data_IF_432931361426
#
_entry.id   IF_432931361426
#
_cell.length_a   1.000
_cell.length_b   1.000
_cell.length_c   1.000
_cell.angle_alpha   90.00
_cell.angle_beta   90.00
_cell.angle_gamma   90.00
#
_symmetry.space_group_name_H-M   'P 1'
#
loop_
_entity.id
_entity.type
_entity.pdbx_description
1 polymer ?
#
# COMPACT_ATOMS: atom_id res chain seq x y z
N UNK A 1 35.79 -8.28 -24.26
CA UNK A 1 34.67 -8.12 -25.24
C UNK A 1 33.51 -9.45 -25.06
N UNK A 2 34.32 -10.58 -24.31
CA UNK A 2 33.46 -12.00 -23.87
C UNK A 2 32.42 -11.50 -22.85
N UNK A 3 32.88 -10.62 -21.21
CA UNK A 3 32.52 -10.31 -20.44
C UNK A 3 31.35 -9.12 -20.56
N UNK A 4 31.82 -8.35 -21.65
CA UNK A 4 30.68 -7.45 -22.12
C UNK A 4 29.61 -7.78 -22.90
N UNK A 5 29.72 -8.88 -23.51
CA UNK A 5 29.15 -9.82 -24.68
C UNK A 5 27.78 -10.39 -23.59
N UNK A 6 28.33 -11.00 -22.92
CA UNK A 6 27.44 -11.66 -21.57
C UNK A 6 26.67 -10.86 -20.51
N UNK A 7 26.75 -9.83 -19.92
CA UNK A 7 26.15 -8.87 -19.57
C UNK A 7 25.08 -8.26 -20.43
N UNK A 8 25.57 -8.00 -21.64
CA UNK A 8 24.29 -7.40 -22.80
C UNK A 8 23.28 -8.30 -22.79
N UNK A 9 23.69 -9.68 -22.61
CA UNK A 9 23.04 -11.08 -23.12
C UNK A 9 21.57 -10.86 -21.89
N UNK A 10 22.39 -11.02 -20.44
CA UNK A 10 21.44 -11.27 -19.67
C UNK A 10 20.40 -10.15 -19.19
N UNK A 11 21.31 -8.55 -19.36
CA UNK A 11 20.12 -7.62 -19.30
C UNK A 11 19.13 -7.61 -20.64
N UNK A 12 19.09 -8.49 -21.88
CA UNK A 12 18.40 -8.20 -22.73
C UNK A 12 17.06 -9.15 -22.36
N UNK A 13 17.36 -10.13 -21.58
CA UNK A 13 16.90 -11.01 -21.12
C UNK A 13 16.06 -10.56 -19.80
N UNK A 14 16.37 -9.70 -18.78
CA UNK A 14 15.97 -9.11 -18.23
C UNK A 14 15.02 -8.14 -18.02
N UNK A 15 14.91 -7.51 -18.94
CA UNK A 15 14.25 -6.32 -19.79
C UNK A 15 13.09 -7.02 -20.64
N UNK A 16 13.49 -8.15 -21.25
CA UNK A 16 11.71 -8.79 -22.02
C UNK A 16 11.36 -9.11 -20.20
N UNK A 17 11.71 -9.86 -19.38
CA UNK A 17 11.15 -10.46 -17.97
C UNK A 17 10.31 -9.16 -17.69
N UNK A 18 11.29 -8.13 -17.36
CA UNK A 18 10.55 -6.73 -16.96
C UNK A 18 9.60 -6.22 -18.10
N UNK A 19 9.25 -6.34 -18.91
CA UNK A 19 7.93 -5.90 -19.89
C UNK A 19 7.48 -7.05 -20.01
N UNK A 20 7.25 -8.10 -19.79
CA UNK A 20 6.15 -9.28 -19.91
C UNK A 20 5.52 -9.65 -18.50
N UNK A 21 6.17 -9.62 -17.68
CA UNK A 21 5.91 -10.18 -16.41
C UNK A 21 5.41 -9.02 -15.41
N UNK A 22 6.43 -8.05 -15.41
CA UNK A 22 6.85 -7.01 -14.05
C UNK A 22 5.72 -5.95 -14.52
N UNK A 23 6.07 -5.04 -15.49
CA UNK A 23 5.41 -3.69 -16.25
C UNK A 23 3.46 -4.50 -16.56
N UNK A 24 3.22 -5.63 -16.91
CA UNK A 24 1.49 -5.39 -16.68
C UNK A 24 1.09 -5.52 -15.14
N UNK A 25 1.84 -6.04 -14.23
CA UNK A 25 1.75 -6.15 -13.05
C UNK A 25 1.66 -4.47 -12.05
N UNK A 26 2.65 -3.67 -12.56
CA UNK A 26 2.59 -2.33 -12.25
C UNK A 26 1.83 -1.66 -12.72
N UNK A 27 0.90 -1.90 -14.36
CA UNK A 27 -0.17 -1.28 -14.78
C UNK A 27 -1.29 -1.31 -13.73
N UNK A 28 -1.07 -2.77 -13.73
CA UNK A 28 -2.58 -3.44 -12.96
C UNK A 28 -2.84 -2.31 -11.75
N UNK A 29 -1.96 -2.55 -10.79
CA UNK A 29 -1.68 -1.69 -9.70
C UNK A 29 -1.65 -0.03 -9.67
N UNK A 30 -0.89 0.60 -10.90
CA UNK A 30 -0.97 1.64 -11.24
C UNK A 30 -2.85 1.98 -11.16
N UNK A 31 -3.47 1.17 -12.24
CA UNK A 31 -4.58 1.75 -12.36
C UNK A 31 -5.81 1.84 -10.84
N UNK A 32 -5.26 0.37 -10.18
CA UNK A 32 -6.06 0.47 -8.58
C UNK A 32 -5.44 1.87 -7.87
N UNK A 33 -4.89 2.35 -7.98
CA UNK A 33 -4.67 3.49 -7.13
C UNK A 33 -4.37 4.58 -7.73
N UNK A 34 -5.14 4.72 -9.05
CA UNK A 34 -5.55 5.94 -9.63
C UNK A 34 -7.13 6.05 -9.25
N UNK A 35 -7.89 4.77 -8.92
CA UNK A 35 -8.96 4.62 -8.85
C UNK A 35 -9.52 5.24 -7.55
N UNK A 36 -8.76 4.75 -6.61
CA UNK A 36 -8.38 5.48 -4.89
C UNK A 36 -8.19 6.82 -5.20
N UNK A 37 -7.20 6.97 -5.75
CA UNK A 37 -6.36 8.35 -6.10
C UNK A 37 -8.09 8.77 -6.33
N UNK A 38 -8.82 9.05 -7.76
CA UNK A 38 -9.38 10.13 -8.31
C UNK A 38 -11.01 10.42 -6.91
N UNK A 39 -10.84 9.17 -6.31
CA UNK A 39 -12.05 9.64 -5.12
C UNK A 39 -11.01 10.24 -4.07
N UNK A 40 -9.75 10.56 -3.78
CA UNK A 40 -9.26 11.53 -2.84
C UNK A 40 -8.96 12.46 -3.30
N UNK A 41 -8.88 12.74 -4.78
CA UNK A 41 -8.90 13.81 -5.55
C UNK A 41 -9.99 15.19 -5.74
N UNK A 42 -10.68 14.22 -5.67
CA UNK A 42 -12.18 14.89 -6.02
C UNK A 42 -13.14 15.76 -4.70
N UNK A 43 -12.39 14.98 -3.39
CA UNK A 43 -12.96 14.99 -1.80
C UNK A 43 -11.47 15.50 -1.46
N UNK A 44 -10.53 15.63 -2.08
CA UNK A 44 -9.36 16.11 -1.12
C UNK A 44 -9.72 17.45 0.08
N UNK A 45 -10.33 18.37 -0.92
CA UNK A 45 -10.95 19.66 -0.56
C UNK A 45 -11.30 19.61 0.88
N UNK A 46 -12.64 18.65 0.85
CA UNK A 46 -13.62 18.44 1.90
C UNK A 46 -12.78 17.52 2.99
N UNK A 47 -11.80 16.30 2.95
CA UNK A 47 -10.96 15.77 3.74
C UNK A 47 -9.68 17.32 4.52
N UNK A 48 -9.34 17.32 3.89
CA UNK A 48 -8.13 19.07 4.28
C UNK A 48 -9.21 20.29 4.85
N UNK A 49 -10.09 20.36 4.70
CA UNK A 49 -11.15 21.50 5.48
C UNK A 49 -11.86 21.00 6.45
N UNK A 50 -12.57 20.06 6.26
CA UNK A 50 -13.36 19.34 7.35
C UNK A 50 -12.90 18.42 8.27
N UNK A 51 -12.07 17.10 7.97
CA UNK A 51 -11.45 16.44 7.97
C UNK A 51 -9.93 16.23 7.87
N UNK A 52 -9.39 17.06 8.34
CA UNK A 52 -7.82 17.01 8.49
C UNK A 52 -7.23 15.66 9.05
N UNK A 53 -7.52 15.30 9.83
CA UNK A 53 -7.13 14.45 10.55
C UNK A 53 -6.79 12.99 9.71
N UNK A 54 -7.69 12.88 8.63
CA UNK A 54 -8.04 11.43 7.60
C UNK A 54 -6.58 11.71 6.81
N UNK A 55 -6.43 12.81 6.62
CA UNK A 55 -4.70 13.18 5.67
C UNK A 55 -3.67 12.76 6.83
N UNK A 56 -3.46 12.81 7.81
CA UNK A 56 -2.55 12.33 8.69
C UNK A 56 -2.64 10.40 8.58
N UNK A 57 -3.70 10.37 8.75
CA UNK A 57 -4.11 8.53 8.91
C UNK A 57 -3.67 7.36 7.75
N UNK A 58 -4.37 8.52 6.59
CA UNK A 58 -4.19 7.72 5.59
C UNK A 58 -3.27 7.22 4.69
N UNK A 59 -1.94 7.49 4.67
CA UNK A 59 -0.83 6.90 4.17
C UNK A 59 -0.60 5.59 5.54
N UNK A 60 -0.73 5.69 6.31
CA UNK A 60 -1.21 4.71 7.36
C UNK A 60 -2.10 3.42 6.93
N UNK A 61 -3.06 3.49 6.91
CA UNK A 61 -4.23 3.01 6.71
C UNK A 61 -4.09 2.25 5.32
N UNK A 62 -3.64 3.23 4.21
CA UNK A 62 -3.09 2.38 2.92
C UNK A 62 -2.34 1.07 3.26
N UNK A 63 -0.67 1.64 3.86
CA UNK A 63 -0.02 0.63 4.24
C UNK A 63 -0.83 -0.40 4.65
N UNK A 64 -1.18 -0.54 5.86
CA UNK A 64 -1.57 -0.90 6.83
C UNK A 64 -2.18 -2.44 6.17
N UNK A 65 -3.27 -2.41 5.60
CA UNK A 65 -4.00 -3.10 4.81
C UNK A 65 -3.57 -4.27 3.98
N UNK A 66 -2.33 -3.61 2.97
CA UNK A 66 -1.45 -4.51 2.01
C UNK A 66 -0.90 -5.41 3.16
N UNK A 67 -0.28 -4.85 4.75
CA UNK A 67 0.57 -5.65 5.32
C UNK A 67 -0.32 -7.12 6.36
N UNK A 68 -1.31 -6.35 6.96
CA UNK A 68 -2.26 -7.26 7.81
C UNK A 68 -2.97 -8.34 6.94
N UNK A 69 -3.31 -8.26 5.74
CA UNK A 69 -4.38 -9.21 4.70
C UNK A 69 -2.99 -9.70 3.99
N UNK A 70 -2.07 -9.10 3.31
CA UNK A 70 -1.06 -9.97 3.26
C UNK A 70 -0.39 -11.20 3.81
N UNK A 71 -0.05 -10.85 5.15
CA UNK A 71 0.46 -11.76 5.84
C UNK A 71 -1.00 -12.46 6.91
N UNK A 72 -1.70 -12.59 6.14
CA UNK A 72 -2.95 -13.27 6.30
C UNK A 72 -2.98 -14.31 4.88
N UNK A 73 -2.66 -13.66 3.83
CA UNK A 73 -2.85 -14.82 2.73
C UNK A 73 -1.61 -15.81 2.73
N UNK A 74 -0.49 -15.39 3.30
CA UNK A 74 0.76 -16.31 3.55
C UNK A 74 0.60 -17.68 4.74
N UNK A 75 -0.27 -16.71 6.13
CA UNK A 75 -0.43 -17.75 6.88
C UNK A 75 -1.40 -18.83 6.14
N UNK A 76 -2.41 -18.37 5.42
CA UNK A 76 -3.18 -19.36 4.76
C UNK A 76 -2.49 -20.64 3.99
N UNK A 77 -2.08 -19.82 3.26
CA UNK A 77 -0.78 -20.79 2.48
C UNK A 77 -0.24 -22.06 2.96
N UNK A 78 0.05 -21.80 4.12
CA UNK A 78 0.48 -22.25 5.28
C UNK A 78 -0.11 -23.23 5.56
N UNK A 79 -1.04 -22.92 5.87
CA UNK A 79 -2.45 -23.83 7.11
C UNK A 79 -2.41 -24.19 6.20
N UNK A 80 -3.19 -24.48 4.39
CA UNK A 80 -3.64 -25.17 3.48
C UNK A 80 -2.67 -26.67 3.23
N UNK A 81 -1.07 -26.00 2.77
CA UNK A 81 0.15 -26.71 3.24
C UNK A 81 0.05 -28.31 4.00
N UNK A 82 -0.28 -27.75 4.89
CA UNK A 82 0.08 -28.51 6.72
C UNK A 82 -1.23 -29.51 6.51
N UNK A 83 -2.52 -28.81 5.65
CA UNK A 83 -3.47 -29.85 6.28
C UNK A 83 -4.50 -29.07 7.04
N UNK A 84 -4.08 -27.81 7.95
CA UNK A 84 -4.80 -27.22 9.16
C UNK A 84 -5.97 -26.68 8.32
N UNK A 85 -6.10 -26.20 7.37
CA UNK A 85 -7.06 -25.53 6.66
C UNK A 85 -7.84 -26.16 5.57
N UNK A 86 -8.99 -26.16 5.67
CA UNK A 86 -9.73 -26.85 4.56
C UNK A 86 -9.83 -25.99 3.43
N UNK A 87 -9.43 -26.79 1.90
CA UNK A 87 -9.81 -25.91 1.08
C UNK A 87 -11.14 -24.98 0.98
N UNK A 88 -11.68 -24.62 1.84
CA UNK A 88 -12.99 -24.28 1.81
C UNK A 88 -13.44 -22.58 2.38
N UNK A 89 -14.00 -21.68 1.74
CA UNK A 89 -14.78 -20.62 2.72
C UNK A 89 -15.41 -20.66 3.58
N UNK A 90 -15.98 -21.77 3.77
CA UNK A 90 -17.04 -22.54 5.23
C UNK A 90 -16.14 -22.70 5.91
N UNK A 91 -14.88 -23.09 6.01
CA UNK A 91 -13.93 -23.96 7.70
C UNK A 91 -14.39 -21.90 8.34
N UNK A 92 -14.31 -22.50 9.40
CA UNK A 92 -14.31 -22.05 10.84
C UNK A 92 -13.17 -20.86 11.18
N UNK A 93 -12.01 -21.77 11.08
CA UNK A 93 -10.88 -20.87 10.92
C UNK A 93 -10.59 -19.89 9.91
N UNK A 94 -11.15 -19.35 8.59
CA UNK A 94 -11.33 -18.75 7.65
C UNK A 94 -11.80 -17.23 8.56
N UNK A 95 -12.96 -17.22 9.31
CA UNK A 95 -13.70 -16.47 9.83
C UNK A 95 -13.38 -15.87 10.73
N UNK A 96 -12.71 -16.84 11.61
CA UNK A 96 -11.99 -16.87 13.03
C UNK A 96 -10.53 -15.53 12.46
N UNK A 97 -9.66 -16.66 11.68
CA UNK A 97 -8.45 -15.85 11.21
C UNK A 97 -8.69 -14.35 10.56
N UNK A 98 -9.73 -14.40 9.92
CA UNK A 98 -10.39 -12.55 9.67
C UNK A 98 -11.08 -11.29 10.81
N UNK A 99 -11.57 -12.02 11.90
CA UNK A 99 -11.74 -11.49 13.10
C UNK A 99 -10.49 -10.72 13.76
N UNK A 100 -9.75 -12.53 13.89
CA UNK A 100 -8.75 -11.42 14.75
C UNK A 100 -7.52 -10.99 13.84
N UNK A 101 -7.44 -10.96 12.26
CA UNK A 101 -6.70 -9.68 11.72
C UNK A 101 -7.45 -8.16 11.75
N UNK A 102 -8.89 -7.98 12.13
CA UNK A 102 -9.64 -7.20 12.13
C UNK A 102 -8.99 -6.19 13.72
N UNK A 103 -8.81 -7.25 14.25
CA UNK A 103 -8.70 -6.91 15.97
C UNK A 103 -7.38 -6.52 15.76
N UNK A 104 -6.47 -7.02 15.29
CA UNK A 104 -5.03 -6.72 15.00
C UNK A 104 -5.26 -5.07 14.30
N UNK A 105 -5.98 -5.05 13.48
CA UNK A 105 -5.44 -3.48 12.68
C UNK A 105 -6.22 -2.45 13.36
N UNK A 106 -6.81 -2.48 14.36
CA UNK A 106 -7.69 -1.59 14.51
C UNK A 106 -6.87 -1.09 15.56
N UNK A 107 -6.08 -1.43 16.55
CA UNK A 107 -4.95 -1.11 17.16
C UNK A 107 -4.16 0.70 16.71
N UNK A 108 -3.37 -0.25 15.74
CA UNK A 108 -2.47 0.61 15.22
C UNK A 108 -3.60 1.92 14.46
N UNK A 109 -4.80 1.36 13.87
CA UNK A 109 -5.57 2.41 13.22
C UNK A 109 -5.97 3.59 14.15
N UNK A 110 -6.36 3.16 15.41
CA UNK A 110 -6.72 4.30 16.84
C UNK A 110 -5.74 5.14 17.33
N UNK A 111 -4.18 4.23 17.27
CA UNK A 111 -2.63 5.27 17.63
C UNK A 111 -2.53 5.84 16.51
N UNK A 112 -2.99 5.89 15.29
CA UNK A 112 -2.73 6.89 14.35
C UNK A 112 -3.48 7.93 14.15
N UNK A 113 -5.01 7.79 14.96
CA UNK A 113 -5.82 8.60 14.61
C UNK A 113 -5.63 9.58 15.78
N UNK A 114 -4.78 9.27 17.37
CA UNK A 114 -4.37 9.67 18.63
C UNK A 114 -3.33 10.75 18.25
N UNK A 115 -2.29 10.00 17.37
CA UNK A 115 -1.10 10.83 16.74
C UNK A 115 -1.59 11.82 15.81
N UNK A 116 -2.60 12.04 15.37
CA UNK A 116 -3.48 13.18 14.35
C UNK A 116 -3.78 14.19 15.44
N UNK A 117 -4.19 13.50 16.58
CA UNK A 117 -4.98 14.37 17.25
C UNK A 117 -4.07 14.79 18.01
N UNK A 118 -3.24 14.70 18.89
CA UNK A 118 -2.08 15.03 19.83
C UNK A 118 -1.23 16.28 18.66
N UNK A 119 -0.79 15.60 17.18
CA UNK A 119 -0.09 16.73 16.40
C UNK A 119 -0.45 17.92 16.29
N UNK A 120 -2.00 18.18 16.79
CA UNK A 120 -2.74 19.59 16.79
C UNK A 120 -4.07 19.21 15.74
N UNK A 121 -3.96 18.28 14.89
CA UNK A 121 -5.46 18.28 13.81
C UNK A 121 -6.66 17.64 14.86
N UNK A 122 -7.03 18.57 15.37
CA UNK A 122 -8.09 18.30 16.39
C UNK A 122 -9.31 18.31 15.49
N UNK A 123 -9.93 19.34 14.76
CA UNK A 123 -11.02 19.27 13.66
C UNK A 123 -11.74 18.03 13.39
N UNK A 124 -13.14 18.31 14.32
CA UNK A 124 -13.71 16.41 13.72
C UNK A 124 -13.52 15.66 14.16
N UNK A 125 -12.41 15.37 15.40
CA UNK A 125 -11.51 14.45 15.48
C UNK A 125 -12.00 12.97 15.88
N UNK A 126 -13.57 12.85 16.65
CA UNK A 126 -14.61 11.83 16.85
C UNK A 126 -14.71 11.41 15.50
N UNK A 127 -15.67 12.34 14.68
CA UNK A 127 -15.77 11.91 13.46
C UNK A 127 -14.59 10.88 12.72
N UNK A 128 -13.31 11.65 12.56
CA UNK A 128 -12.07 10.90 12.20
C UNK A 128 -11.91 9.51 12.84
N UNK A 129 -12.67 10.17 13.76
CA UNK A 129 -12.23 8.42 14.69
C UNK A 129 -13.28 7.26 13.93
N UNK A 130 -14.92 7.70 13.92
CA UNK A 130 -15.91 6.79 13.74
C UNK A 130 -15.71 6.53 12.14
N UNK A 131 -15.33 7.53 11.15
CA UNK A 131 -14.99 6.85 10.35
C UNK A 131 -13.59 6.33 9.28
N UNK A 132 -12.71 6.22 10.49
CA UNK A 132 -11.53 4.79 10.21
C UNK A 132 -11.40 4.09 10.83
N UNK A 133 -12.59 3.89 12.04
CA UNK A 133 -12.88 2.27 12.68
C UNK A 133 -13.46 1.79 11.82
N UNK A 134 -14.69 2.42 11.01
CA UNK A 134 -15.91 1.61 10.51
C UNK A 134 -15.30 0.92 9.08
N UNK A 135 -14.67 2.05 8.63
CA UNK A 135 -13.70 1.91 7.48
C UNK A 135 -12.91 0.87 7.55
N UNK A 136 -12.18 0.52 8.56
CA UNK A 136 -11.13 -0.25 9.12
C UNK A 136 -11.99 -1.62 8.87
N UNK A 137 -13.31 -2.06 9.77
CA UNK A 137 -14.05 -2.98 10.22
C UNK A 137 -14.66 -3.42 8.54
N UNK A 138 -15.53 -2.47 7.89
CA UNK A 138 -15.65 -3.01 6.66
C UNK A 138 -15.21 -3.28 5.84
N UNK A 139 -13.84 -2.79 5.20
CA UNK A 139 -12.98 -3.01 4.10
C UNK A 139 -12.01 -4.22 4.59
N UNK A 140 -11.77 -4.35 5.82
CA UNK A 140 -11.06 -5.45 6.56
C UNK A 140 -11.75 -6.71 6.56
N UNK A 141 -13.23 -6.95 6.80
CA UNK A 141 -14.19 -7.84 6.43
C UNK A 141 -14.14 -8.48 5.06
N UNK A 142 -14.67 -7.45 4.36
CA UNK A 142 -14.49 -7.62 2.89
C UNK A 142 -13.30 -8.22 2.18
N UNK A 143 -11.98 -7.58 2.56
CA UNK A 143 -10.84 -7.39 2.45
C UNK A 143 -10.28 -9.16 2.87
N UNK A 144 -10.65 -9.59 3.73
CA UNK A 144 -10.32 -10.82 4.53
C UNK A 144 -10.93 -11.90 4.10
N UNK A 145 -12.33 -11.85 3.31
CA UNK A 145 -13.09 -13.20 2.51
C UNK A 145 -11.79 -13.11 1.21
N UNK A 146 -12.16 -11.85 0.84
CA UNK A 146 -11.41 -11.74 -0.78
C UNK A 146 -9.76 -12.60 -0.86
N UNK A 147 -9.30 -12.12 0.56
CA UNK A 147 -7.93 -12.96 0.59
C UNK A 147 -8.25 -14.59 0.54
N UNK A 148 -9.00 -14.71 1.27
CA UNK A 148 -9.38 -16.23 1.87
C UNK A 148 -9.70 -16.76 0.38
N UNK A 149 -10.50 -15.81 -0.36
CA UNK A 149 -10.95 -16.77 -1.49
C UNK A 149 -9.76 -16.99 -2.77
N UNK A 150 -8.51 -16.18 -2.62
CA UNK A 150 -7.97 -15.93 -4.02
C UNK A 150 -6.77 -16.54 -3.57
N UNK A 151 -6.30 -17.60 -1.99
CA UNK A 151 -5.43 -18.14 -1.29
C UNK A 151 -5.79 -19.42 -2.00
N UNK A 152 -7.07 -19.70 -1.65
CA UNK A 152 -7.76 -21.12 -1.31
C UNK A 152 -8.21 -21.53 -2.98
N UNK A 153 -8.73 -20.49 -3.75
CA UNK A 153 -8.51 -21.00 -4.96
C UNK A 153 -7.02 -21.15 -5.82
N UNK A 154 -6.15 -20.41 -5.66
CA UNK A 154 -4.72 -20.40 -5.82
C UNK A 154 -4.64 -21.64 -5.32
N UNK A 155 -4.37 -22.45 -4.40
CA UNK A 155 -4.30 -23.52 -4.27
C UNK A 155 -5.11 -24.75 -4.43
N UNK A 156 -6.13 -24.88 -4.69
CA UNK A 156 -7.11 -25.65 -5.69
C UNK A 156 -6.56 -25.87 -6.93
N UNK A 157 -5.79 -24.64 -7.56
CA UNK A 157 -5.34 -24.45 -9.24
C UNK A 157 -4.00 -25.36 -9.21
N UNK A 158 -3.31 -25.61 -8.38
CA UNK A 158 -1.79 -26.01 -7.71
C UNK A 158 -1.45 -25.06 -8.22
N UNK A 159 -1.58 -23.93 -8.14
CA UNK A 159 -0.52 -22.66 -8.45
C UNK A 159 -0.43 -22.05 -6.78
N UNK A 160 1.28 -21.41 -6.60
CA UNK A 160 1.56 -21.21 -4.96
C UNK A 160 0.41 -19.69 -4.99
N UNK A 161 -0.31 -20.38 -3.79
CA UNK A 161 -1.33 -18.98 -2.81
C UNK A 161 -0.75 -17.76 -3.32
N UNK A 162 0.86 -17.32 -2.77
CA UNK A 162 1.85 -16.26 -1.91
C UNK A 162 2.08 -15.58 -3.40
N UNK A 163 2.05 -16.13 -4.21
CA UNK A 163 2.61 -15.87 -6.08
C UNK A 163 1.02 -14.61 -6.78
N UNK A 164 0.21 -15.82 -5.94
CA UNK A 164 -1.01 -14.73 -6.59
C UNK A 164 -1.58 -13.83 -5.45
N UNK A 165 -2.32 -13.82 -4.06
CA UNK A 165 -2.68 -13.61 -3.04
C UNK A 165 -1.76 -12.37 -2.70
N UNK A 166 -1.08 -12.57 -2.86
CA UNK A 166 -0.07 -11.06 -2.14
C UNK A 166 -0.17 -9.66 -2.77
N UNK A 167 -0.13 -9.85 -4.44
CA UNK A 167 -0.31 -8.75 -5.54
C UNK A 167 -1.77 -8.60 -5.86
N UNK A 168 -3.07 -9.30 -5.10
CA UNK A 168 -4.05 -9.30 -5.55
C UNK A 168 -4.74 -8.88 -4.61
N UNK A 169 -4.22 -8.89 -2.90
CA UNK A 169 -4.83 -8.40 -2.09
C UNK A 169 -4.56 -7.17 -1.67
N UNK A 170 -3.22 -6.59 -2.22
CA UNK A 170 -2.62 -4.97 -2.16
C UNK A 170 -3.37 -4.21 -3.02
N UNK A 171 -3.83 -4.73 -4.46
CA UNK A 171 -4.76 -4.43 -5.13
C UNK A 171 -5.87 -3.97 -4.69
N UNK A 172 -6.52 -4.81 -4.05
CA UNK A 172 -8.06 -4.86 -3.91
C UNK A 172 -8.02 -3.74 -2.64
N UNK A 173 -7.07 -3.71 -1.61
CA UNK A 173 -6.97 -2.83 -0.39
C UNK A 173 -6.70 -1.39 -1.12
N UNK A 174 -5.97 -1.41 -2.38
CA UNK A 174 -5.97 0.11 -2.76
C UNK A 174 -7.06 0.65 -3.06
N UNK A 175 -8.12 -0.39 -3.43
CA UNK A 175 -9.46 -0.37 -4.70
C UNK A 175 -9.92 0.08 -3.65
N UNK A 176 -10.28 -0.73 -2.02
CA UNK A 176 -11.65 0.07 -1.20
C UNK A 176 -11.19 0.94 -0.45
N UNK A 177 -9.72 1.44 -0.21
CA UNK A 177 -9.48 2.38 1.10
C UNK A 177 -10.04 3.26 0.83
N UNK A 178 -9.52 3.92 -0.41
CA UNK A 178 -9.84 5.41 0.15
C UNK A 178 -11.22 5.70 -0.19
N UNK A 179 -11.73 5.51 -1.57
CA UNK A 179 -13.32 5.28 -1.30
C UNK A 179 -14.42 4.79 -0.43
N UNK A 180 -13.71 4.25 0.49
CA UNK A 180 -14.34 3.95 2.13
C UNK A 180 -14.51 4.80 2.33
N UNK A 181 -13.42 5.87 2.81
CA UNK A 181 -13.03 6.96 3.70
C UNK A 181 -13.85 8.03 3.11
N UNK A 182 -14.28 8.30 1.63
CA UNK A 182 -15.11 9.33 0.81
C UNK A 182 -16.41 8.78 1.46
N UNK A 183 -16.64 7.69 1.12
CA UNK A 183 -18.11 7.17 1.23
C UNK A 183 -18.91 7.29 2.82
N UNK A 184 -17.75 7.49 3.79
CA UNK A 184 -18.36 7.89 5.08
C UNK A 184 -18.04 9.70 5.20
N UNK A 185 -17.86 10.31 4.62
CA UNK A 185 -17.61 11.59 4.42
C UNK A 185 -19.20 12.23 4.25
N UNK A 186 -19.40 11.48 2.99
CA UNK A 186 -20.27 11.52 2.29
C UNK A 186 -21.77 11.37 3.07
N UNK A 187 -21.91 10.16 3.62
CA UNK A 187 -22.69 9.63 4.54
C UNK A 187 -22.44 10.89 5.78
N UNK A 188 -21.86 11.78 6.34
CA UNK A 188 -21.82 12.21 7.31
C UNK A 188 -22.41 13.74 7.22
N UNK A 189 -22.19 13.82 5.66
CA UNK A 189 -22.84 15.39 4.91
C UNK A 189 -24.05 15.13 4.40
N UNK A 190 -24.33 13.83 3.82
CA UNK A 190 -26.08 13.53 4.23
C UNK A 190 -26.54 13.37 5.23
N UNK A 191 -26.50 12.32 6.41
CA UNK A 191 -27.04 12.95 7.52
C UNK A 191 -26.30 12.16 8.70
N UNK A 192 -25.71 13.36 9.53
CA UNK A 192 -25.05 12.90 10.44
C UNK A 192 -25.80 12.32 11.83
N UNK A 193 -26.29 12.06 11.98
CA UNK A 193 -27.67 11.33 12.95
C UNK A 193 -27.79 9.60 12.18
N UNK A 194 -27.53 9.76 10.40
CA UNK A 194 -27.63 8.10 9.97
C UNK A 194 -26.32 7.63 10.27
N UNK A 195 -24.93 8.48 9.56
CA UNK A 195 -23.94 8.06 10.29
C UNK A 195 -23.82 7.47 11.37
N UNK A 196 -23.77 8.32 12.75
CA UNK A 196 -23.77 7.57 13.56
C UNK A 196 -24.62 6.34 14.37
N UNK A 197 -25.29 6.35 13.94
CA UNK A 197 -26.30 4.65 13.82
C UNK A 197 -26.26 4.04 13.03
N UNK A 198 -25.26 4.10 11.92
CA UNK A 198 -24.80 3.16 11.26
C UNK A 198 -22.96 2.72 11.93
N UNK A 199 -22.75 3.79 12.44
CA UNK A 199 -21.60 3.58 12.80
C UNK A 199 -21.91 2.50 14.07
N UNK A 200 -22.55 2.51 15.39
CA UNK A 200 -22.81 1.93 16.02
C UNK A 200 -23.39 0.61 15.57
N UNK A 201 -24.36 0.62 14.56
CA UNK A 201 -24.56 -0.69 14.06
C UNK A 201 -23.68 -1.76 13.44
N UNK A 202 -22.27 -0.94 13.18
CA UNK A 202 -21.57 -1.65 12.40
C UNK A 202 -20.57 -2.09 13.55
N UNK A 203 -20.28 -1.37 14.43
CA UNK A 203 -19.68 -1.68 16.02
C UNK A 203 -20.67 -2.91 16.59
N UNK A 204 -21.74 -2.83 16.89
CA UNK A 204 -22.38 -3.96 17.64
C UNK A 204 -22.31 -5.05 16.53
N UNK A 205 -22.58 -5.25 15.02
CA UNK A 205 -22.46 -6.38 14.30
C UNK A 205 -20.55 -7.14 14.15
N UNK A 206 -20.03 -6.22 14.38
CA UNK A 206 -18.78 -6.52 14.69
C UNK A 206 -18.16 -7.30 16.02
N UNK A 207 -18.66 -6.76 17.03
CA UNK A 207 -19.01 -7.48 18.52
C UNK A 207 -19.46 -8.85 18.64
N UNK A 208 -20.80 -8.81 17.59
CA UNK A 208 -21.56 -10.23 18.01
C UNK A 208 -20.58 -11.14 16.91
N UNK A 209 -20.10 -10.83 16.26
CA UNK A 209 -19.08 -11.31 15.01
C UNK A 209 -17.89 -11.69 15.91
N UNK A 210 -17.31 -10.92 16.36
CA UNK A 210 -16.06 -11.43 17.28
C UNK A 210 -16.49 -12.36 18.34
N UNK A 211 -17.53 -12.00 18.68
CA UNK A 211 -17.98 -13.08 19.76
C UNK A 211 -18.19 -14.71 18.80
N UNK A 212 -19.11 -14.60 18.10
CA UNK A 212 -19.59 -15.81 17.49
C UNK A 212 -18.07 -16.87 17.21
N UNK A 213 -16.71 -15.62 16.44
CA UNK A 213 -15.76 -16.72 16.27
C UNK A 213 -14.90 -17.15 17.19
N UNK A 214 -15.64 -16.95 18.48
CA UNK A 214 -14.40 -17.79 19.56
C UNK A 214 -13.00 -17.22 19.33
N UNK A 215 -12.69 -15.90 19.16
CA UNK A 215 -11.27 -15.69 18.99
C UNK A 215 -10.67 -15.98 20.59
N UNK A 216 -9.58 -16.55 20.37
CA UNK A 216 -8.94 -16.88 22.03
C UNK A 216 -7.82 -16.21 22.46
N UNK A 217 -7.33 -15.81 23.11
CA UNK A 217 -6.12 -14.71 23.65
C UNK A 217 -4.86 -16.00 23.45
N UNK A 218 -4.70 -16.93 23.26
CA UNK A 218 -3.76 -17.66 22.84
C UNK A 218 -3.12 -17.34 20.72
N UNK A 219 -4.33 -16.87 20.78
CA UNK A 219 -3.91 -16.79 19.35
C UNK A 219 -3.62 -15.33 19.15
N UNK A 220 -4.40 -14.73 19.75
CA UNK A 220 -3.05 -13.36 19.32
C UNK A 220 -2.03 -13.07 20.02
N UNK A 221 -1.58 -14.17 20.55
CA UNK A 221 -0.21 -14.31 21.25
C UNK A 221 0.54 -14.59 19.85
N UNK A 222 0.38 -15.61 19.41
CA UNK A 222 0.71 -16.39 18.01
C UNK A 222 0.99 -15.31 16.95
N UNK A 223 0.09 -14.45 16.96
CA UNK A 223 0.30 -13.00 16.00
C UNK A 223 1.33 -11.93 16.48
N UNK A 224 1.69 -12.09 17.77
CA UNK A 224 2.95 -10.79 18.67
C UNK A 224 3.36 -10.21 17.64
N UNK A 225 4.23 -11.07 16.96
CA UNK A 225 5.28 -10.18 16.10
C UNK A 225 4.76 -9.65 14.88
N UNK A 226 3.57 -10.22 14.60
CA UNK A 226 2.97 -9.30 13.32
C UNK A 226 2.39 -8.14 13.69
N UNK A 227 1.83 -8.42 14.84
CA UNK A 227 1.40 -7.10 15.76
C UNK A 227 2.26 -6.14 15.87
N UNK A 228 3.57 -6.31 16.12
CA UNK A 228 4.23 -5.88 17.09
C UNK A 228 5.26 -4.60 15.23
N UNK A 229 5.75 -5.76 14.23
CA UNK A 229 5.97 -5.19 12.81
C UNK A 229 4.92 -4.20 12.27
N UNK A 230 3.38 -4.46 12.30
CA UNK A 230 2.38 -3.37 11.81
C UNK A 230 2.28 -2.48 12.60
N UNK A 231 2.53 -2.78 13.66
CA UNK A 231 1.94 -1.40 14.56
C UNK A 231 3.14 -0.31 14.40
N UNK A 232 4.50 -0.57 14.89
CA UNK A 232 5.77 -0.40 14.04
C UNK A 232 6.09 0.61 12.71
N UNK A 233 5.40 0.04 12.03
CA UNK A 233 5.19 0.25 10.15
C UNK A 233 4.02 1.42 10.48
N UNK A 234 2.82 1.66 10.99
CA UNK A 234 1.45 2.28 10.90
C UNK A 234 2.31 3.63 11.65
N UNK A 235 3.18 3.26 12.91
CA UNK A 235 3.85 4.40 13.65
C UNK A 235 5.05 5.13 12.82
N UNK A 236 5.40 4.49 11.56
CA UNK A 236 6.49 5.53 10.86
C UNK A 236 5.89 5.69 9.53
N UNK A 237 4.41 5.58 9.30
CA UNK A 237 3.44 6.18 8.41
C UNK A 237 3.37 7.52 8.43
N UNK A 238 2.92 7.91 10.18
CA UNK A 238 2.59 9.01 10.58
C UNK A 238 3.35 10.27 10.08
N UNK A 239 4.90 9.81 9.70
CA UNK A 239 5.69 10.59 9.14
C UNK A 239 5.12 11.12 7.42
N UNK A 240 4.63 10.25 6.80
CA UNK A 240 4.44 10.36 5.48
C UNK A 240 2.69 11.14 5.57
N UNK A 241 2.00 11.17 6.55
CA UNK A 241 0.62 10.96 7.14
C UNK A 241 0.83 12.81 7.28
N UNK A 242 1.78 12.84 8.20
CA UNK A 242 2.10 14.31 8.50
C UNK A 242 2.61 15.41 7.51
N UNK A 243 3.39 14.82 6.86
CA UNK A 243 3.67 15.92 5.69
C UNK A 243 2.59 15.82 4.56
N UNK A 244 2.28 15.12 4.61
CA UNK A 244 0.49 15.11 3.59
C UNK A 244 -0.37 15.75 3.95
N UNK A 245 -0.71 16.16 5.40
CA UNK A 245 -1.62 17.15 6.21
C UNK A 245 -0.94 18.19 5.95
N UNK A 246 -0.01 18.42 6.53
CA UNK A 246 1.12 19.68 6.40
C UNK A 246 1.10 20.74 5.29
N UNK A 247 1.34 19.67 3.87
CA UNK A 247 1.37 20.49 2.63
C UNK A 247 0.04 20.16 2.03
N UNK A 248 -0.93 19.83 2.33
CA UNK A 248 -2.30 19.11 1.91
C UNK A 248 -2.80 20.61 0.90
N UNK A 249 -2.60 21.83 1.40
CA UNK A 249 -3.07 23.35 0.81
C UNK A 249 -2.43 23.34 -0.76
N UNK A 250 -0.71 22.74 -1.09
CA UNK A 250 -0.23 23.19 -1.86
C UNK A 250 -0.39 21.83 -2.84
N UNK A 251 -0.36 20.81 -2.04
CA UNK A 251 -1.14 19.35 -2.64
C UNK A 251 -2.12 19.95 -3.64
N UNK A 252 -3.18 20.33 -3.23
CA UNK A 252 -4.87 20.13 -3.21
C UNK A 252 -4.35 21.12 -4.72
N UNK A 253 -3.40 22.32 -4.67
CA UNK A 253 -3.67 23.84 -5.71
C UNK A 253 -2.71 23.20 -6.68
N UNK A 254 -2.40 22.20 -6.93
CA UNK A 254 -1.81 21.26 -8.13
C UNK A 254 -2.92 20.94 -8.76
N UNK A 255 -4.44 20.38 -8.23
CA UNK A 255 -4.91 19.30 -8.57
C UNK A 255 -4.43 17.84 -8.83
N UNK A 256 -3.79 17.88 -9.76
CA UNK A 256 -3.19 16.34 -10.33
C UNK A 256 -2.59 15.52 -9.06
N UNK A 257 -2.02 16.16 -8.52
CA UNK A 257 -0.82 15.33 -7.71
C UNK A 257 -2.07 14.86 -6.25
N UNK A 258 -2.98 14.95 -5.89
CA UNK A 258 -4.08 14.56 -5.57
C UNK A 258 -4.67 13.12 -5.81
N UNK A 259 -4.90 13.39 -7.13
CA UNK A 259 -5.67 12.21 -7.57
C UNK A 259 -4.31 11.00 -8.46
N UNK A 260 -2.90 11.12 -8.55
CA UNK A 260 -2.22 10.33 -8.79
C UNK A 260 -1.29 9.86 -7.44
N UNK A 261 -1.81 10.67 -5.88
CA UNK A 261 -1.06 10.16 -5.13
C UNK A 261 -1.04 8.78 -4.44
N UNK A 262 -2.26 8.47 -4.44
CA UNK A 262 -2.19 6.61 -4.20
C UNK A 262 -1.45 5.89 -4.88
N UNK A 263 -1.57 6.48 -6.14
CA UNK A 263 -0.95 5.48 -7.66
C UNK A 263 0.93 5.62 -7.86
N UNK A 264 1.00 7.07 -7.12
CA UNK A 264 2.31 7.03 -6.82
C UNK A 264 2.75 6.15 -5.85
N UNK A 265 2.55 6.66 -4.59
CA UNK A 265 3.05 6.14 -3.07
C UNK A 265 2.63 4.25 -3.89
N UNK A 266 2.12 3.55 -4.26
CA UNK A 266 1.81 1.72 -4.39
C UNK A 266 3.36 1.75 -5.84
N UNK A 267 2.91 2.75 -6.83
CA UNK A 267 4.16 2.68 -7.68
C UNK A 267 5.66 2.20 -7.16
N UNK A 268 5.88 3.29 -6.05
CA UNK A 268 7.25 3.32 -5.30
C UNK A 268 7.57 2.47 -4.80
N UNK A 269 6.64 1.81 -3.95
CA UNK A 269 6.40 0.64 -2.48
C UNK A 269 6.90 -0.54 -3.93
N UNK A 270 6.29 -0.55 -5.25
CA UNK A 270 5.95 -2.03 -5.68
C UNK A 270 7.95 -1.65 -6.31
N UNK A 271 8.22 -1.23 -6.86
CA UNK A 271 9.05 -1.07 -7.65
C UNK A 271 10.34 -1.11 -6.41
N UNK A 272 10.45 -0.54 -5.10
CA UNK A 272 11.27 -0.98 -4.16
C UNK A 272 10.95 -2.59 -3.72
N UNK A 273 10.14 -3.01 -3.43
CA UNK A 273 10.01 -4.31 -2.62
C UNK A 273 10.06 -5.38 -3.74
N UNK A 274 9.99 -5.43 -5.49
CA UNK A 274 10.80 -5.84 -6.75
C UNK A 274 12.27 -6.20 -6.44
N UNK A 275 12.59 -5.01 -6.39
CA UNK A 275 14.43 -5.36 -6.11
C UNK A 275 14.27 -5.84 -4.32
N UNK A 276 13.70 -5.64 -3.67
CA UNK A 276 14.02 -5.75 -2.28
C UNK A 276 13.67 -7.44 -2.41
N UNK A 277 12.88 -8.49 -3.13
CA UNK A 277 12.74 -9.68 -3.11
C UNK A 277 13.51 -10.78 -4.06
N UNK A 278 14.20 -9.82 -5.49
CA UNK A 278 15.23 -10.47 -6.66
C UNK A 278 16.68 -10.18 -5.54
N UNK A 279 17.00 -9.11 -4.50
CA UNK A 279 18.19 -8.90 -4.05
C UNK A 279 18.04 -10.10 -2.88
N UNK A 280 17.13 -10.43 -1.99
CA UNK A 280 17.00 -10.89 -1.21
C UNK A 280 17.05 -12.60 -1.62
N UNK A 281 16.67 -13.32 -2.90
CA UNK A 281 16.71 -14.12 -3.45
C UNK A 281 18.01 -14.92 -3.70
N UNK A 282 19.02 -13.33 -4.00
CA UNK A 282 20.64 -13.82 -4.78
C UNK A 282 21.41 -13.93 -3.55
N UNK A 283 20.98 -13.18 -2.56
CA UNK A 283 21.44 -12.89 -1.72
C UNK A 283 21.74 -14.31 -0.99
N UNK A 284 20.72 -15.47 -0.44
CA UNK A 284 20.46 -16.62 0.24
C UNK A 284 20.68 -17.57 -1.25
N UNK A 285 20.89 -17.30 -2.64
CA UNK A 285 21.78 -18.03 -3.37
C UNK A 285 23.58 -18.35 -3.55
N UNK A 286 23.48 -16.83 -2.88
CA UNK A 286 25.19 -16.63 -2.27
C UNK A 286 25.98 -15.92 -3.98
N UNK A 287 24.69 -15.17 -4.75
CA UNK A 287 25.07 -14.71 -5.98
C UNK A 287 25.86 -13.21 -5.50
N UNK A 288 25.54 -13.11 -4.48
CA UNK A 288 25.88 -11.12 -4.45
C UNK A 288 27.34 -11.65 -2.88
N UNK A 289 28.17 -11.18 -3.45
CA UNK A 289 29.33 -11.66 -2.34
C UNK A 289 29.69 -10.37 -1.96
N UNK A 290 29.56 -9.23 -2.71
CA UNK A 290 30.29 -7.99 -2.14
C UNK A 290 28.88 -6.67 -2.68
N UNK A 291 29.03 -5.58 -1.90
CA UNK A 291 28.68 -4.52 -2.38
C UNK A 291 27.89 -3.95 -3.35
N UNK A 292 29.24 -3.98 -4.39
CA UNK A 292 29.07 -3.51 -5.67
C UNK A 292 29.22 -5.27 -6.27
N UNK A 293 27.56 -5.09 -6.57
CA UNK A 293 27.67 -6.86 -7.93
C UNK A 293 26.77 -6.02 -9.21
N UNK A 294 27.39 -6.68 -10.11
CA UNK A 294 26.50 -6.34 -11.11
C UNK A 294 25.55 -6.86 -11.65
N UNK A 295 25.09 -8.25 -11.26
CA UNK A 295 23.83 -8.83 -10.76
C UNK A 295 22.71 -8.12 -10.44
N UNK A 296 22.39 -7.46 -9.43
CA UNK A 296 21.71 -6.50 -8.85
C UNK A 296 21.44 -5.37 -9.81
N UNK A 297 22.80 -4.91 -10.72
CA UNK A 297 22.72 -3.42 -10.81
C UNK A 297 21.74 -4.31 -12.39
N UNK A 298 22.06 -4.99 -12.89
CA UNK A 298 21.31 -5.48 -13.79
C UNK A 298 19.57 -5.97 -14.14
N UNK A 299 19.48 -5.85 -12.98
CA UNK A 299 17.77 -6.09 -12.58
C UNK A 299 17.59 -4.49 -12.22
N UNK A 300 18.04 -3.34 -11.37
CA UNK A 300 17.67 -2.25 -11.54
C UNK A 300 17.67 -1.59 -12.90
N UNK A 301 18.57 -1.84 -13.63
CA UNK A 301 18.57 -1.07 -15.19
C UNK A 301 17.41 -1.90 -16.46
N UNK A 302 17.22 -3.21 -15.53
CA UNK A 302 16.34 -3.72 -16.68
C UNK A 302 14.91 -3.18 -16.40
N UNK A 303 14.71 -2.89 -14.86
CA UNK A 303 13.34 -2.19 -14.09
C UNK A 303 13.03 -1.22 -14.33
N UNK A 304 14.45 0.24 -14.56
CA UNK A 304 13.97 1.42 -14.51
C UNK A 304 13.83 1.59 -15.77
N UNK A 305 13.72 0.34 -17.20
CA UNK A 305 13.39 0.77 -18.72
C UNK A 305 11.79 0.81 -18.58
N UNK A 306 11.41 0.41 -17.38
CA UNK A 306 9.64 0.63 -17.66
C UNK A 306 9.78 2.13 -16.58
N UNK A 307 10.03 2.73 -16.30
CA UNK A 307 9.95 3.57 -15.50
C UNK A 307 8.95 4.89 -16.01
N UNK A 308 10.05 5.39 -17.19
CA UNK A 308 9.42 5.90 -18.13
C UNK A 308 7.92 5.70 -18.74
N UNK A 309 7.47 4.49 -18.99
CA UNK A 309 5.95 4.45 -19.31
C UNK A 309 5.12 4.31 -18.89
N UNK A 310 5.54 3.74 -17.29
CA UNK A 310 4.64 3.96 -16.14
C UNK A 310 4.38 5.53 -15.71
N UNK A 311 5.28 6.33 -15.53
CA UNK A 311 4.70 7.72 -15.47
C UNK A 311 4.24 7.97 -16.36
N UNK A 312 4.79 8.31 -17.99
CA UNK A 312 3.82 8.79 -18.75
C UNK A 312 2.63 8.43 -18.51
N UNK A 313 2.08 7.12 -18.62
CA UNK A 313 0.57 6.56 -19.10
C UNK A 313 0.18 6.81 -17.37
N UNK A 314 0.97 7.29 -16.00
CA UNK A 314 0.02 7.67 -14.76
C UNK A 314 -0.62 9.31 -14.89
N UNK A 315 0.39 9.70 -15.50
CA UNK A 315 -0.14 11.29 -15.66
C UNK A 315 -1.04 11.85 -17.19
N UNK A 316 -0.69 10.58 -17.78
CA UNK A 316 -2.19 10.49 -18.93
C UNK A 316 -3.59 10.48 -18.23
N UNK A 317 -3.66 8.77 -17.61
CA UNK A 317 -4.89 8.27 -17.30
C UNK A 317 -4.83 9.34 -16.34
N UNK A 318 -4.18 10.29 -15.33
CA UNK A 318 -4.34 11.02 -14.28
C UNK A 318 -5.06 11.99 -14.38
N UNK A 319 -4.71 12.96 -15.87
CA UNK A 319 -5.22 14.02 -16.56
C UNK A 319 -6.45 13.59 -16.85
N UNK A 320 -6.98 12.75 -17.56
CA UNK A 320 -8.19 12.54 -17.81
C UNK A 320 -8.91 12.22 -16.70
N UNK A 321 -8.41 11.31 -15.68
CA UNK A 321 -9.62 11.25 -14.82
C UNK A 321 -9.84 12.65 -13.96
N UNK A 322 -8.98 13.34 -14.01
CA UNK A 322 -9.21 14.99 -13.37
C UNK A 322 -10.22 15.71 -13.87
N UNK A 323 -10.31 15.57 -15.33
CA UNK A 323 -11.25 15.96 -16.57
C UNK A 323 -12.16 15.48 -16.33
N UNK A 324 -12.64 14.16 -16.36
CA UNK A 324 -14.00 13.68 -16.15
C UNK A 324 -14.70 13.62 -15.04
N UNK A 325 -13.95 14.01 -14.02
CA UNK A 325 -14.46 13.79 -12.90
C UNK A 325 -14.87 15.21 -12.37
N UNK A 326 -14.37 16.11 -12.84
CA UNK A 326 -14.16 17.40 -12.24
C UNK A 326 -14.44 18.51 -13.21
N UNK A 327 -14.00 18.54 -14.31
CA UNK A 327 -14.55 19.27 -15.76
C UNK A 327 -12.59 20.10 -15.40
N UNK A 328 -11.77 20.07 -14.55
CA UNK A 328 -10.80 20.92 -14.35
C UNK A 328 -9.78 21.19 -15.45
N UNK A 329 -8.96 21.68 -15.70
CA UNK A 329 -7.95 21.35 -16.58
C UNK A 329 -6.35 21.56 -15.96
N UNK A 330 -5.90 20.08 -15.79
CA UNK A 330 -4.60 20.18 -15.40
C UNK A 330 -3.10 21.47 -15.81
N UNK A 331 -2.66 21.90 -14.99
CA UNK A 331 -1.63 22.77 -15.17
C UNK A 331 -0.78 21.68 -16.11
N UNK A 332 -0.22 23.21 -17.07
CA UNK A 332 0.75 22.40 -18.09
C UNK A 332 2.40 21.52 -17.48
N UNK A 333 3.02 22.24 -16.16
CA UNK A 333 3.59 21.98 -15.18
C UNK A 333 3.59 20.40 -14.94
N UNK A 334 2.74 19.68 -14.85
CA UNK A 334 2.21 18.41 -14.66
C UNK A 334 3.45 17.63 -15.73
N UNK A 335 3.44 17.74 -16.62
CA UNK A 335 4.78 16.94 -17.35
C UNK A 335 6.22 16.82 -16.77
N UNK A 336 6.46 17.58 -15.44
CA UNK A 336 7.50 17.44 -14.50
C UNK A 336 7.26 16.18 -14.11
N UNK A 337 5.92 15.59 -13.51
CA UNK A 337 6.17 14.09 -13.21
C UNK A 337 7.04 13.03 -13.98
N UNK A 338 6.48 13.49 -15.22
CA UNK A 338 7.09 12.16 -16.41
C UNK A 338 8.69 12.34 -16.31
N UNK A 339 8.99 13.63 -16.16
CA UNK A 339 10.57 13.90 -15.95
C UNK A 339 11.48 13.50 -15.10
N UNK A 340 10.50 13.72 -13.92
CA UNK A 340 11.47 13.49 -12.75
C UNK A 340 10.99 12.05 -11.95
N UNK A 341 10.00 11.49 -12.14
CA UNK A 341 9.33 9.80 -11.90
C UNK A 341 10.47 8.91 -12.18
N UNK A 342 11.23 8.64 -13.12
CA UNK A 342 11.61 7.91 -13.09
C UNK A 342 13.45 7.65 -12.01
N UNK A 343 13.62 8.92 -12.10
CA UNK A 343 15.05 9.18 -11.32
C UNK A 343 14.37 8.90 -9.94
N UNK A 344 12.94 9.28 -9.33
CA UNK A 344 12.86 9.08 -8.00
C UNK A 344 12.37 7.31 -7.95
N UNK A 345 11.93 6.66 -8.93
CA UNK A 345 12.20 4.95 -9.28
C UNK A 345 13.07 4.80 -8.74
N UNK A 346 14.62 4.93 -9.48
CA UNK A 346 15.59 4.75 -9.41
C UNK A 346 16.09 4.21 -7.75
N UNK A 347 16.34 5.92 -7.58
CA UNK A 347 16.66 6.00 -6.20
C UNK A 347 15.79 5.33 -5.14
N UNK A 348 15.00 4.66 -5.49
CA UNK A 348 13.74 3.99 -4.25
C UNK A 348 14.28 2.31 -4.51
N UNK A 349 14.69 1.87 -6.07
CA UNK A 349 15.45 0.57 -6.47
C UNK A 349 16.79 0.80 -5.91
N UNK A 350 17.85 1.70 -5.93
CA UNK A 350 18.92 1.59 -5.37
C UNK A 350 18.84 1.34 -3.27
N UNK A 351 17.90 2.68 -3.12
CA UNK A 351 17.61 1.73 -1.75
C UNK A 351 17.14 0.85 -1.34
N UNK A 352 16.43 0.10 -1.83
CA UNK A 352 15.87 -0.94 -1.85
C UNK A 352 17.16 -1.94 -1.58
N UNK A 353 17.63 -1.95 -2.46
CA UNK A 353 19.07 -3.06 -2.72
C UNK A 353 20.24 -2.49 -1.68
N UNK A 354 20.32 -1.83 -0.92
CA UNK A 354 21.01 -0.96 0.02
C UNK A 354 20.81 -1.15 1.27
N UNK A 355 19.09 -1.25 1.46
CA UNK A 355 18.79 -1.29 2.87
C UNK A 355 18.72 -3.13 3.10
N UNK A 356 18.19 -4.06 2.07
CA UNK A 356 18.59 -5.34 1.89
C UNK A 356 19.75 -6.17 1.79
N UNK A 357 20.67 -5.54 1.22
CA UNK A 357 21.94 -6.00 1.66
C UNK A 357 22.38 -5.12 2.70
N UNK A 358 22.37 -4.82 3.61
CA UNK A 358 22.72 -4.61 4.87
C UNK A 358 21.82 -5.18 5.81
N UNK A 359 20.63 -5.41 5.51
CA UNK A 359 19.80 -6.43 6.46
C UNK A 359 20.34 -7.95 6.77
N UNK A 360 20.61 -8.47 5.70
CA UNK A 360 21.01 -9.75 5.27
C UNK A 360 22.24 -10.07 5.80
N UNK A 361 23.40 -8.90 5.90
CA UNK A 361 24.86 -8.65 6.59
C UNK A 361 24.70 -8.73 8.26
N UNK A 362 23.32 -8.55 8.15
CA UNK A 362 23.04 -8.77 10.15
C UNK A 362 22.22 -10.08 10.43
N UNK A 363 22.31 -10.68 9.83
CA UNK A 363 21.56 -12.17 9.74
C UNK A 363 19.63 -11.78 9.83
N UNK A 364 19.41 -10.52 9.29
CA UNK A 364 17.94 -10.48 9.20
C UNK A 364 17.15 -10.72 7.73
N UNK A 365 16.58 -11.31 7.71
CA UNK A 365 16.20 -11.76 6.12
C UNK A 365 15.13 -10.55 5.49
N UNK A 366 15.48 -10.34 4.18
CA UNK A 366 15.04 -9.40 4.09
C UNK A 366 13.53 -9.91 3.36
N UNK A 367 12.92 -10.92 3.03
CA UNK A 367 11.88 -10.99 2.92
C UNK A 367 10.73 -10.62 3.83
N UNK A 368 11.07 -10.60 5.20
CA UNK A 368 10.47 -10.93 6.17
C UNK A 368 10.39 -9.35 7.17
N UNK A 369 11.20 -8.65 7.05
CA UNK A 369 11.71 -7.47 7.03
C UNK A 369 11.99 -5.57 6.57
N UNK A 370 12.31 -6.66 5.28
CA UNK A 370 13.12 -5.42 4.30
C UNK A 370 11.85 -4.90 3.52
N UNK A 371 11.07 -6.08 3.13
CA UNK A 371 9.99 -5.54 1.98
C UNK A 371 8.54 -4.29 2.69
N UNK A 372 7.84 -4.82 3.77
CA UNK A 372 7.22 -3.69 4.31
C UNK A 372 8.40 -2.93 5.01
N UNK A 373 9.69 -2.83 4.94
CA UNK A 373 10.04 -1.13 5.72
C UNK A 373 10.05 -0.83 4.58
N UNK A 374 10.89 -1.05 3.36
CA UNK A 374 11.11 -0.43 1.82
C UNK A 374 9.56 0.01 1.58
N UNK A 375 8.62 -0.92 1.41
CA UNK A 375 7.22 -0.27 0.95
C UNK A 375 6.95 1.62 2.13
N UNK A 376 6.49 0.87 3.58
CA UNK A 376 6.27 2.01 4.41
C UNK A 376 7.47 3.70 3.89
N UNK A 377 9.29 3.49 3.86
CA UNK A 377 9.79 4.02 3.59
C UNK A 377 9.73 4.84 2.32
N UNK A 378 9.05 4.26 0.93
CA UNK A 378 8.84 4.46 -0.25
C UNK A 378 7.52 5.59 0.31
N UNK A 379 7.04 5.21 1.19
CA UNK A 379 5.50 5.78 1.10
C UNK A 379 5.91 7.81 1.74
N UNK A 380 7.05 7.52 2.52
CA UNK A 380 7.79 9.10 3.00
C UNK A 380 8.57 9.46 2.03
N UNK A 381 9.04 9.38 1.44
CA UNK A 381 10.03 9.54 0.16
C UNK A 381 8.87 9.76 -1.02
N UNK A 382 7.67 9.12 -1.02
CA UNK A 382 7.00 9.69 -2.14
C UNK A 382 6.05 10.69 -1.64
N UNK A 383 5.61 10.98 -0.60
CA UNK A 383 5.08 11.74 0.02
C UNK A 383 5.94 13.13 -0.08
N UNK A 384 7.22 13.02 0.45
CA UNK A 384 8.50 14.20 0.20
C UNK A 384 8.34 14.70 -1.33
N UNK A 385 8.53 13.67 -2.01
CA UNK A 385 8.90 13.97 -3.75
C UNK A 385 7.39 14.86 -4.21
N UNK A 386 5.84 14.33 -3.65
CA UNK A 386 4.74 14.99 -3.85
C UNK A 386 4.30 16.29 -3.57
N UNK A 387 5.49 16.39 -2.51
CA UNK A 387 5.54 17.74 -1.93
C UNK A 387 6.23 18.90 -2.89
N UNK A 388 7.10 18.19 -2.72
CA UNK A 388 8.64 18.60 -4.09
C UNK A 388 7.76 19.26 -5.29
N UNK A 389 7.00 18.35 -6.27
CA UNK A 389 6.22 18.55 -7.06
C UNK A 389 4.87 19.66 -6.77
N UNK A 390 4.30 19.38 -6.35
CA UNK A 390 3.46 20.66 -5.68
C UNK A 390 3.86 21.93 -6.17
N UNK A 391 5.26 22.18 -4.99
CA UNK A 391 5.98 23.58 -4.82
C UNK A 391 6.74 23.63 -5.87
N UNK A 392 6.76 23.19 -6.89
CA UNK A 392 7.82 23.29 -8.31
C UNK A 392 6.50 23.79 -9.72
N UNK A 393 5.06 23.12 -9.38
CA UNK A 393 4.13 23.38 -10.17
C UNK A 393 2.98 24.44 -9.85
N UNK A 394 3.18 24.81 -7.96
CA UNK A 394 2.01 25.95 -7.67
C UNK A 394 3.12 26.91 -7.47
N UNK A 395 4.26 26.96 -7.11
CA UNK A 395 5.40 27.82 -6.74
C UNK A 395 6.25 28.57 -7.68
N UNK A 396 5.93 27.88 -9.17
CA UNK A 396 6.81 29.05 -10.03
C UNK A 396 6.07 30.08 -10.58
#
# INVERSE_FOLDING_TARGET
>A
MAVIGEITGELREKVKEAYRVTLPSLFTSQIFGLFGGTFLGKYFEIMRTQFPGLLVVLPGIMGLRGNVFGSMASRFSTMLYLGDLEPSLRDRKVLKEIVLRMLISLIPIVLLWAIGVATGVKKNALDVLLIVVTSTILVSFILGYFTSFVTIFAFKRGTDPDSVAAPLVASMGDFLTVPSLVLFILLIEHSPEGFRLFNYAVLALFAAVAAISRVRKAEFVELKQVFITITGLALLSTVSGSILARFSGIIQASVILSFIYPSLLSSFGNYGSIIAAKTSTKLHLGEIESFVCWKPLTDILALFTTAPIIGATKLLIGIALVKLTTGMTVPGSAWLVVLTYPFMVLFIMLYSYTVSYFLFRKNIDPDHVAIPLISNNSDIFGTIYVVLMAKLMVGG
#
